data_IF_562809146330
#
_entry.id   IF_562809146330
#
_cell.length_a   1.000
_cell.length_b   1.000
_cell.length_c   1.000
_cell.angle_alpha   90.00
_cell.angle_beta   90.00
_cell.angle_gamma   90.00
#
_symmetry.space_group_name_H-M   'P 1'
#
loop_
_entity.id
_entity.type
_entity.pdbx_description
1 polymer ?
#
# COMPACT_ATOMS: atom_id res chain seq x y z
N UNK A 1 -31.86 25.67 16.05
CA UNK A 1 -30.95 26.53 16.32
C UNK A 1 -30.18 25.83 17.39
N UNK A 2 -29.00 24.22 16.84
CA UNK A 2 -28.70 23.64 17.89
C UNK A 2 -27.19 23.54 17.22
N UNK A 3 -26.58 23.49 18.53
CA UNK A 3 -25.41 23.53 18.12
C UNK A 3 -24.76 22.32 18.81
N UNK A 4 -23.37 22.08 17.41
CA UNK A 4 -22.57 21.05 17.89
C UNK A 4 -21.77 21.12 19.10
N UNK A 5 -21.89 19.67 19.59
CA UNK A 5 -21.21 19.44 20.52
C UNK A 5 -19.60 19.06 20.20
N UNK A 6 -18.92 20.07 20.55
CA UNK A 6 -17.30 19.54 19.66
C UNK A 6 -16.53 18.90 20.81
N UNK A 7 -16.86 17.71 21.01
CA UNK A 7 -16.22 17.04 21.64
C UNK A 7 -14.82 16.37 20.74
N UNK A 8 -13.48 16.58 21.10
CA UNK A 8 -12.55 15.72 20.63
C UNK A 8 -12.58 14.24 20.57
N UNK A 9 -12.42 13.77 19.58
CA UNK A 9 -12.62 11.52 19.64
C UNK A 9 -11.69 11.38 20.54
N UNK A 10 -12.06 10.86 21.60
CA UNK A 10 -11.43 9.80 22.79
C UNK A 10 -10.44 9.07 22.59
N UNK A 11 -9.09 9.10 21.90
CA UNK A 11 -8.04 8.55 21.78
C UNK A 11 -7.42 7.44 22.97
N UNK A 12 -7.77 6.23 22.74
CA UNK A 12 -7.79 5.09 23.18
C UNK A 12 -6.23 5.30 23.85
N UNK A 13 -5.50 5.62 24.77
CA UNK A 13 -3.62 5.74 25.20
C UNK A 13 -3.04 4.64 26.01
N UNK A 14 -4.05 3.54 26.05
CA UNK A 14 -3.56 2.48 26.72
C UNK A 14 -2.13 1.89 26.10
N UNK A 15 -1.43 1.98 27.32
CA UNK A 15 0.27 1.43 26.62
C UNK A 15 1.18 2.82 26.05
N UNK A 16 0.99 4.12 26.06
CA UNK A 16 1.89 5.37 26.09
C UNK A 16 2.14 6.02 27.38
N UNK A 17 3.56 6.09 27.46
CA UNK A 17 4.17 6.61 28.62
C UNK A 17 4.30 8.48 27.74
N UNK A 18 3.88 9.62 28.17
CA UNK A 18 4.45 10.46 27.84
C UNK A 18 5.08 11.12 28.84
N UNK A 19 6.39 11.70 28.53
CA UNK A 19 6.55 12.94 29.12
C UNK A 19 7.17 13.78 28.67
N UNK A 20 6.44 14.86 29.55
CA UNK A 20 6.22 16.84 28.89
C UNK A 20 7.30 17.66 29.78
N UNK A 21 8.38 18.23 29.44
CA UNK A 21 9.47 18.71 30.46
C UNK A 21 9.10 20.17 29.67
N UNK A 22 9.34 20.84 29.83
CA UNK A 22 8.96 22.80 29.36
C UNK A 22 10.18 23.93 30.28
N UNK A 23 10.64 24.48 29.37
CA UNK A 23 11.20 25.78 30.22
C UNK A 23 11.51 26.82 28.93
N UNK A 24 11.43 28.11 29.68
CA UNK A 24 11.65 29.19 28.15
C UNK A 24 11.69 29.05 26.84
N UNK A 25 9.79 28.91 26.21
CA UNK A 25 9.26 29.23 25.06
C UNK A 25 9.30 27.25 24.39
N UNK A 26 10.67 26.65 24.77
CA UNK A 26 10.43 25.12 23.99
C UNK A 26 9.93 24.39 24.72
N UNK A 27 9.21 23.34 24.08
CA UNK A 27 8.46 22.23 24.31
C UNK A 27 9.25 21.10 23.72
N UNK A 28 9.21 20.13 24.48
CA UNK A 28 9.60 18.92 24.42
C UNK A 28 8.88 17.77 24.17
N UNK A 29 8.30 17.01 23.32
CA UNK A 29 7.76 16.11 23.48
C UNK A 29 8.03 14.85 23.35
N UNK A 30 8.36 13.88 24.41
CA UNK A 30 8.75 12.30 24.39
C UNK A 30 7.51 11.14 24.19
N UNK A 31 7.31 11.26 23.35
CA UNK A 31 6.74 10.02 23.60
C UNK A 31 7.36 8.17 23.45
N UNK A 32 7.13 7.87 24.67
CA UNK A 32 7.80 6.34 24.91
C UNK A 32 6.72 5.66 24.41
N UNK A 33 7.06 4.68 23.14
CA UNK A 33 6.29 3.76 22.96
C UNK A 33 7.14 2.60 22.17
N UNK A 34 7.12 1.50 22.85
CA UNK A 34 7.36 0.45 21.19
C UNK A 34 6.51 0.73 20.04
N UNK A 35 6.80 1.22 19.02
CA UNK A 35 5.73 1.47 17.74
C UNK A 35 5.53 -0.03 17.62
N UNK A 36 3.93 0.01 17.92
CA UNK A 36 3.08 -1.60 18.01
C UNK A 36 3.20 -1.41 16.16
N UNK A 37 2.62 -3.10 16.07
CA UNK A 37 2.68 -3.20 14.19
C UNK A 37 1.73 -2.49 13.56
N UNK A 38 2.02 -1.93 12.25
CA UNK A 38 1.96 -0.79 11.38
C UNK A 38 -0.16 -1.46 11.10
N UNK A 39 -0.61 -0.79 10.98
CA UNK A 39 -2.23 -0.84 10.61
C UNK A 39 -2.11 -0.13 9.02
N UNK A 40 -2.36 -0.81 8.15
CA UNK A 40 -2.73 -0.01 6.81
C UNK A 40 -4.18 0.33 6.85
N UNK A 41 -4.50 1.94 6.72
CA UNK A 41 -5.73 2.37 6.24
C UNK A 41 -6.51 2.18 4.70
N UNK A 42 -5.22 1.78 3.98
CA UNK A 42 -5.49 1.50 2.90
C UNK A 42 -6.65 0.69 2.02
N UNK A 43 -6.72 -0.25 2.69
CA UNK A 43 -8.08 -0.73 2.32
C UNK A 43 -9.25 -0.09 2.65
N UNK A 44 -9.29 1.07 3.46
CA UNK A 44 -10.38 1.76 3.13
C UNK A 44 -10.52 2.63 1.99
N UNK A 45 -9.38 2.77 1.56
CA UNK A 45 -9.26 3.75 0.07
C UNK A 45 -9.78 2.28 -1.31
N UNK A 46 -9.46 1.47 -1.02
CA UNK A 46 -9.65 -0.04 -2.16
C UNK A 46 -10.85 0.55 -2.31
N UNK A 47 -11.59 -0.08 -0.91
CA UNK A 47 -13.47 0.21 -0.54
C UNK A 47 -14.28 1.01 -1.31
N UNK A 48 -13.78 2.65 -1.27
CA UNK A 48 -14.43 3.77 -1.77
C UNK A 48 -13.88 3.24 -3.32
N UNK A 49 -13.08 3.03 -3.44
CA UNK A 49 -13.34 2.53 -5.41
C UNK A 49 -13.95 1.46 -5.90
N UNK A 50 -14.20 0.08 -5.20
CA UNK A 50 -14.28 -1.18 -5.51
C UNK A 50 -15.80 -0.62 -5.95
N UNK A 51 -16.39 -1.11 -6.78
CA UNK A 51 -18.19 -1.36 -7.30
C UNK A 51 -18.39 -2.65 -6.17
N UNK A 52 -19.85 -2.77 -5.80
CA UNK A 52 -20.55 -3.02 -4.99
C UNK A 52 -20.72 -4.39 -5.88
N UNK A 53 -20.82 -4.87 -6.84
CA UNK A 53 -20.84 -6.14 -7.55
C UNK A 53 -20.22 -5.87 -8.56
N UNK A 54 -19.35 -7.06 -9.39
CA UNK A 54 -18.58 -7.08 -10.34
C UNK A 54 -19.51 -7.92 -11.50
N UNK A 55 -19.65 -7.62 -12.68
CA UNK A 55 -20.02 -8.40 -13.49
C UNK A 55 -19.66 -8.20 -14.76
N UNK A 56 -19.96 -9.93 -15.65
CA UNK A 56 -19.57 -9.97 -17.02
C UNK A 56 -17.74 -10.06 -16.85
N UNK A 57 -17.09 -10.37 -15.61
CA UNK A 57 -15.51 -10.22 -15.48
C UNK A 57 -14.74 -11.33 -14.76
N UNK A 58 -15.84 -12.34 -14.82
CA UNK A 58 -15.32 -13.62 -14.23
C UNK A 58 -14.04 -14.66 -15.21
N UNK A 59 -14.31 -14.12 -16.49
CA UNK A 59 -13.02 -14.81 -16.85
C UNK A 59 -11.58 -14.16 -16.81
N UNK A 60 -11.98 -12.93 -16.62
CA UNK A 60 -10.16 -12.22 -16.19
C UNK A 60 -10.16 -12.19 -14.72
N UNK A 61 -11.29 -12.54 -13.86
CA UNK A 61 -11.11 -12.52 -12.32
C UNK A 61 -10.26 -14.01 -12.58
N UNK A 62 -10.99 -15.36 -12.82
CA UNK A 62 -10.73 -16.74 -13.50
C UNK A 62 -8.61 -16.53 -13.64
N UNK A 63 -8.41 -15.68 -14.93
CA UNK A 63 -7.30 -15.67 -15.19
C UNK A 63 -6.49 -15.57 -13.86
N UNK A 64 -6.77 -13.80 -13.10
CA UNK A 64 -5.90 -13.04 -11.85
C UNK A 64 -5.71 -14.84 -10.65
N UNK A 65 -6.78 -15.50 -10.92
CA UNK A 65 -6.62 -16.78 -9.77
C UNK A 65 -5.45 -17.57 -10.29
N UNK A 66 -5.60 -18.03 -11.64
CA UNK A 66 -4.74 -18.75 -11.65
C UNK A 66 -3.57 -18.46 -11.98
N UNK A 67 -3.62 -16.84 -12.24
CA UNK A 67 -2.02 -16.30 -11.70
C UNK A 67 -1.41 -16.49 -10.73
N UNK A 68 -2.06 -16.17 -9.81
CA UNK A 68 -1.63 -16.59 -8.06
C UNK A 68 -1.35 -17.79 -7.43
N UNK A 69 -2.24 -18.35 -7.82
CA UNK A 69 -2.17 -19.59 -7.37
C UNK A 69 -1.23 -20.86 -8.40
N UNK A 70 -0.85 -20.20 -9.70
CA UNK A 70 -0.37 -21.75 -10.24
C UNK A 70 1.51 -21.64 -9.72
N UNK A 71 1.56 -23.07 -9.30
CA UNK A 71 3.14 -22.86 -8.61
C UNK A 71 4.06 -22.73 -9.46
N UNK A 72 5.29 -22.08 -9.57
CA UNK A 72 6.12 -21.75 -10.37
C UNK A 72 5.97 -20.56 -11.38
N UNK A 73 4.78 -19.78 -10.85
CA UNK A 73 4.54 -18.79 -11.97
C UNK A 73 5.09 -17.86 -12.29
N UNK A 74 5.06 -17.07 -13.21
CA UNK A 74 6.16 -16.01 -13.53
C UNK A 74 5.92 -14.99 -12.53
N UNK A 75 6.66 -14.17 -11.76
CA UNK A 75 6.96 -13.39 -10.69
C UNK A 75 6.24 -12.55 -11.01
N UNK A 76 5.89 -11.68 -12.06
CA UNK A 76 5.72 -10.43 -12.93
C UNK A 76 4.44 -10.72 -13.88
N UNK A 77 3.43 -10.33 -13.82
CA UNK A 77 2.21 -9.83 -14.73
C UNK A 77 1.90 -8.10 -15.18
N UNK A 78 2.12 -7.62 -16.10
CA UNK A 78 1.49 -6.90 -16.15
C UNK A 78 0.38 -6.32 -17.33
N UNK A 79 -0.54 -5.93 -17.14
CA UNK A 79 -2.08 -6.51 -17.70
C UNK A 79 -2.40 -4.65 -18.24
N UNK A 80 -1.92 -4.30 -19.84
CA UNK A 80 -2.07 -3.57 -20.33
C UNK A 80 -3.53 -3.74 -21.35
N UNK A 81 -4.95 -3.72 -20.58
CA UNK A 81 -5.99 -3.17 -21.17
C UNK A 81 -6.25 -1.77 -21.92
N UNK A 82 -7.39 -1.81 -22.83
CA UNK A 82 -7.11 -0.92 -23.00
C UNK A 82 -7.76 0.74 -22.02
N UNK A 83 -7.37 1.85 -22.11
CA UNK A 83 -7.99 3.07 -21.52
C UNK A 83 -9.36 2.49 -21.15
N UNK A 84 -9.75 3.11 -19.83
CA UNK A 84 -11.50 2.77 -19.39
C UNK A 84 -12.02 1.30 -20.05
N UNK A 85 -11.34 0.45 -20.26
CA UNK A 85 -12.25 -0.88 -19.45
C UNK A 85 -12.58 -1.68 -18.49
N UNK A 86 -12.75 -0.76 -17.30
CA UNK A 86 -12.98 -0.68 -16.32
C UNK A 86 -11.88 -1.48 -15.30
N UNK A 87 -10.56 -1.51 -15.37
CA UNK A 87 -9.84 -2.83 -14.96
C UNK A 87 -9.55 -1.79 -13.32
N UNK A 88 -9.92 -0.91 -13.31
CA UNK A 88 -9.66 -0.09 -11.53
C UNK A 88 -11.18 -0.82 -10.79
N UNK A 89 -11.76 -1.02 -11.47
CA UNK A 89 -13.13 -1.48 -10.39
C UNK A 89 -12.95 -3.50 -10.50
N UNK A 90 -12.61 -4.03 -11.35
CA UNK A 90 -11.97 -5.45 -11.08
C UNK A 90 -10.69 -5.75 -10.47
N UNK A 91 -9.68 -5.04 -10.10
CA UNK A 91 -8.60 -4.82 -9.63
C UNK A 91 -8.74 -4.91 -8.32
N UNK A 92 -9.51 -3.51 -7.77
CA UNK A 92 -10.30 -3.20 -6.77
C UNK A 92 -10.73 -4.78 -6.11
N UNK A 93 -11.86 -5.03 -6.79
CA UNK A 93 -12.87 -5.82 -6.52
C UNK A 93 -11.76 -7.32 -5.76
N UNK A 94 -11.01 -7.55 -6.81
CA UNK A 94 -10.06 -8.10 -6.84
C UNK A 94 -9.10 -8.56 -5.26
N UNK A 95 -8.62 -6.92 -5.32
CA UNK A 95 -8.04 -6.65 -3.81
C UNK A 95 -8.83 -7.24 -2.30
N UNK A 96 -9.79 -6.58 -2.94
CA UNK A 96 -11.00 -7.60 -1.97
C UNK A 96 -11.89 -8.52 -1.58
N UNK A 97 -11.82 -9.33 -2.74
CA UNK A 97 -11.88 -10.90 -2.75
C UNK A 97 -10.33 -11.61 -2.88
N UNK A 98 -9.04 -11.64 -2.54
CA UNK A 98 -8.38 -11.86 -3.14
C UNK A 98 -8.75 -14.30 -2.65
N UNK A 99 -7.93 -14.69 -3.86
CA UNK A 99 -7.79 -16.57 -4.02
C UNK A 99 -7.40 -16.31 -2.19
N UNK A 100 -7.55 -18.14 -2.03
CA UNK A 100 -7.34 -18.13 -0.66
C UNK A 100 -6.21 -18.83 -1.18
N UNK A 101 -4.73 -18.32 0.38
CA UNK A 101 -3.26 -17.95 0.16
C UNK A 101 -3.10 -17.53 -0.53
N UNK A 102 -3.52 -16.23 -0.94
CA UNK A 102 -3.13 -14.91 -1.37
C UNK A 102 -3.50 -13.37 -0.35
N UNK A 103 -1.83 -12.92 -0.20
CA UNK A 103 -1.98 -11.95 0.28
C UNK A 103 -2.01 -10.65 -0.62
N UNK A 104 -2.25 -10.07 -0.75
CA UNK A 104 -2.89 -8.91 -1.63
C UNK A 104 -1.64 -7.45 -1.13
N UNK A 105 -0.44 -6.72 -1.58
CA UNK A 105 -0.57 -5.50 -1.51
C UNK A 105 -0.84 -4.53 -2.64
N UNK A 106 -1.50 -3.41 -2.44
CA UNK A 106 -1.82 -2.49 -3.48
C UNK A 106 -1.58 -1.17 -3.69
N UNK A 107 -1.68 -0.54 -4.83
CA UNK A 107 -1.28 0.92 -5.05
C UNK A 107 -2.16 1.23 -6.42
N UNK A 108 -3.27 1.95 -6.55
CA UNK A 108 -4.32 2.71 -7.11
C UNK A 108 -3.54 4.03 -7.26
N UNK A 109 -2.89 4.66 -8.71
CA UNK A 109 -2.70 5.79 -9.10
C UNK A 109 -3.71 6.89 -8.99
N UNK A 110 -4.84 6.03 -9.45
CA UNK A 110 -6.06 7.16 -10.31
C UNK A 110 -7.12 7.83 -8.98
N UNK A 111 -6.83 6.89 -7.86
CA UNK A 111 -7.68 7.27 -6.43
C UNK A 111 -6.98 8.88 -5.40
N UNK A 112 -6.01 9.29 -6.02
CA UNK A 112 -5.14 10.09 -5.29
C UNK A 112 -5.64 11.72 -5.80
N UNK A 113 -5.58 12.63 -4.60
CA UNK A 113 -6.21 13.87 -4.71
C UNK A 113 -4.83 14.56 -5.26
N UNK A 114 -4.71 15.09 -6.30
CA UNK A 114 -3.47 16.16 -7.23
C UNK A 114 -2.73 16.62 -6.34
N UNK A 115 -1.38 16.35 -5.81
CA UNK A 115 -0.62 17.12 -5.28
C UNK A 115 0.97 16.54 -4.65
N UNK A 116 1.34 15.21 -4.97
CA UNK A 116 2.17 14.42 -4.23
C UNK A 116 2.76 13.37 -5.43
N UNK A 117 4.13 13.26 -5.25
CA UNK A 117 4.84 12.48 -5.93
C UNK A 117 4.04 10.89 -6.45
N UNK A 118 3.73 10.39 -7.27
CA UNK A 118 2.96 9.45 -7.35
C UNK A 118 4.16 8.28 -6.72
N UNK A 119 5.44 8.36 -7.41
CA UNK A 119 6.44 7.39 -7.16
C UNK A 119 6.88 7.28 -5.04
N UNK A 120 7.27 8.84 -4.49
CA UNK A 120 6.59 8.77 -3.33
C UNK A 120 5.64 8.29 -2.28
N UNK A 121 4.50 8.78 -2.88
CA UNK A 121 3.28 7.69 -2.69
C UNK A 121 2.90 6.36 -2.55
N UNK A 122 3.99 5.90 -3.81
CA UNK A 122 3.64 4.56 -4.03
C UNK A 122 4.42 4.10 -2.79
N UNK A 123 5.88 4.33 -2.49
CA UNK A 123 6.51 3.10 -1.75
C UNK A 123 6.07 3.87 0.02
N UNK A 124 5.62 4.66 0.07
CA UNK A 124 4.85 4.97 1.87
C UNK A 124 3.84 4.19 1.60
N UNK A 125 2.87 3.65 0.89
CA UNK A 125 1.85 2.97 0.98
C UNK A 125 2.45 1.97 0.86
N UNK A 126 3.26 1.07 0.06
CA UNK A 126 3.33 0.16 0.16
C UNK A 126 4.46 -0.70 1.32
N UNK A 127 4.82 0.05 1.88
CA UNK A 127 5.86 0.33 2.60
C UNK A 127 4.67 -0.36 3.97
N UNK A 128 3.73 0.38 3.89
CA UNK A 128 2.85 0.83 5.34
C UNK A 128 2.10 -0.39 5.31
N UNK A 129 1.61 -1.36 4.34
CA UNK A 129 1.37 -2.58 3.87
C UNK A 129 2.20 -3.47 4.01
N UNK A 130 3.16 -4.27 3.78
CA UNK A 130 4.11 -4.83 4.01
C UNK A 130 4.62 -4.62 5.33
N UNK A 131 4.35 -3.76 5.55
CA UNK A 131 5.29 -3.51 7.63
C UNK A 131 3.51 -4.04 8.68
N UNK A 132 2.33 -3.85 8.13
CA UNK A 132 0.89 -4.43 8.58
C UNK A 132 1.41 -6.21 8.81
N UNK A 133 1.47 -6.65 7.04
CA UNK A 133 1.71 -7.69 6.67
C UNK A 133 2.41 -8.22 7.87
N UNK A 134 3.86 -7.81 7.84
CA UNK A 134 5.10 -9.09 8.51
C UNK A 134 4.58 -8.32 9.92
N UNK A 135 3.69 -7.61 10.53
CA UNK A 135 3.68 -7.19 11.99
C UNK A 135 5.04 -6.48 12.33
N UNK A 136 5.15 -5.38 11.50
CA UNK A 136 6.69 -4.79 12.22
C UNK A 136 6.01 -3.17 12.41
N UNK A 137 6.68 -2.43 12.31
CA UNK A 137 6.70 -1.13 12.54
C UNK A 137 7.16 -0.67 11.23
N UNK A 138 6.57 0.62 10.49
CA UNK A 138 7.37 1.00 9.67
C UNK A 138 8.12 2.23 9.73
N UNK A 139 9.30 1.46 9.07
CA UNK A 139 10.84 2.20 9.42
C UNK A 139 10.35 4.39 9.57
N UNK A 140 10.90 4.37 10.90
CA UNK A 140 10.76 5.72 10.71
C UNK A 140 12.30 6.63 9.97
N UNK A 141 11.84 7.97 10.06
CA UNK A 141 13.18 8.54 9.19
C UNK A 141 13.98 7.81 7.95
N UNK A 142 13.13 7.65 6.75
CA UNK A 142 13.81 6.79 5.49
C UNK A 142 13.96 8.47 4.50
N UNK A 143 14.82 8.60 4.47
CA UNK A 143 15.10 9.79 3.03
C UNK A 143 15.50 9.13 1.63
N UNK A 144 15.13 9.98 0.90
CA UNK A 144 14.52 9.71 -0.52
C UNK A 144 15.89 8.66 -1.07
N UNK A 145 17.18 8.94 -0.69
CA UNK A 145 18.04 8.15 -0.99
C UNK A 145 17.94 6.46 -0.77
N UNK A 146 17.18 6.14 0.52
CA UNK A 146 17.11 4.85 0.85
C UNK A 146 15.84 4.35 1.09
N UNK A 147 14.80 4.86 0.92
CA UNK A 147 13.65 4.47 0.46
C UNK A 147 12.87 3.50 -0.54
N UNK A 148 13.83 3.25 -1.43
CA UNK A 148 13.47 2.13 -2.29
C UNK A 148 14.39 1.04 -2.22
N UNK A 149 15.25 0.71 -1.53
CA UNK A 149 16.10 0.26 -1.16
C UNK A 149 15.42 -0.77 0.26
N UNK A 150 14.81 0.54 1.07
CA UNK A 150 14.00 -0.40 2.36
C UNK A 150 12.44 -1.01 1.42
N UNK A 151 12.10 -0.07 0.14
CA UNK A 151 10.47 -1.38 -0.01
C UNK A 151 11.31 -2.46 -0.35
N UNK A 152 12.19 -2.85 -1.23
CA UNK A 152 12.50 -4.09 -2.04
C UNK A 152 13.00 -5.29 -0.91
N UNK A 153 13.22 -4.50 0.20
CA UNK A 153 13.44 -5.47 1.64
C UNK A 153 12.16 -5.76 1.81
N UNK A 154 11.55 -4.95 2.41
CA UNK A 154 10.35 -5.51 2.64
C UNK A 154 9.26 -6.35 1.73
N UNK A 155 9.37 -5.81 0.18
CA UNK A 155 8.76 -7.18 -0.25
C UNK A 155 9.13 -8.45 -0.27
N UNK A 156 10.83 -8.45 -0.22
CA UNK A 156 11.68 -9.85 -0.66
C UNK A 156 11.15 -10.44 1.10
N UNK A 157 11.37 -10.01 2.05
CA UNK A 157 10.72 -10.46 4.05
C UNK A 157 9.21 -10.94 3.43
N UNK A 158 7.98 -10.01 3.01
CA UNK A 158 7.04 -10.10 2.96
C UNK A 158 6.83 -11.83 2.05
N UNK A 159 6.96 -11.59 1.12
CA UNK A 159 7.66 -12.61 0.03
C UNK A 159 7.97 -13.70 0.61
N UNK A 160 9.32 -14.08 1.68
CA UNK A 160 9.46 -14.93 2.06
C UNK A 160 8.68 -15.43 3.25
N UNK A 161 7.84 -14.58 4.26
CA UNK A 161 7.23 -14.63 5.09
C UNK A 161 5.91 -15.68 4.61
N UNK A 162 5.22 -15.15 3.35
CA UNK A 162 3.92 -15.62 3.04
C UNK A 162 4.24 -17.31 2.12
N UNK A 163 5.63 -17.33 1.68
CA UNK A 163 6.34 -18.64 0.74
C UNK A 163 6.19 -19.55 2.62
N UNK A 164 6.28 -19.19 3.17
CA UNK A 164 6.80 -20.04 4.49
C UNK A 164 5.74 -20.60 4.98
N UNK A 165 4.57 -19.50 4.95
CA UNK A 165 3.36 -20.25 5.38
C UNK A 165 2.35 -20.66 4.52
N UNK A 166 3.15 -21.32 3.45
CA UNK A 166 2.45 -21.50 2.13
C UNK A 166 1.24 -20.77 1.68
N UNK A 167 1.66 -19.51 1.68
CA UNK A 167 0.86 -18.47 0.95
C UNK A 167 1.57 -17.73 -0.07
N UNK A 168 0.91 -16.82 -0.93
CA UNK A 168 1.50 -16.21 -1.70
C UNK A 168 1.49 -14.77 -1.56
N UNK A 169 2.82 -13.79 -1.16
CA UNK A 169 2.45 -12.27 -1.65
C UNK A 169 2.23 -11.74 -3.23
N UNK A 170 1.51 -10.88 -3.37
CA UNK A 170 0.94 -10.26 -4.39
C UNK A 170 0.86 -8.99 -4.34
N UNK A 171 1.80 -7.65 -5.49
CA UNK A 171 1.51 -6.50 -5.32
C UNK A 171 0.83 -6.06 -6.54
N UNK A 172 -0.45 -5.09 -6.66
CA UNK A 172 -1.28 -4.95 -7.49
C UNK A 172 -1.17 -3.63 -7.59
N UNK A 173 -0.69 -3.02 -8.68
CA UNK A 173 -0.29 -1.45 -9.13
C UNK A 173 -1.45 -1.49 -10.37
N UNK A 174 -2.46 -0.43 -9.97
CA UNK A 174 -3.39 -0.11 -11.35
C UNK A 174 -3.28 1.27 -11.29
N UNK A 175 -3.42 1.64 -12.85
CA UNK A 175 -2.92 3.09 -13.23
C UNK A 175 -1.71 3.57 -13.25
N UNK A 176 -0.97 2.69 -13.82
CA UNK A 176 0.68 2.70 -14.05
C UNK A 176 0.86 3.85 -15.53
N UNK A 177 0.37 3.96 -16.61
CA UNK A 177 -0.32 4.83 -17.64
C UNK A 177 -0.46 6.06 -17.28
N UNK A 178 -1.00 6.68 -15.83
CA UNK A 178 -1.15 7.71 -15.46
C UNK A 178 -0.20 8.14 -14.79
N UNK A 179 0.97 7.67 -14.76
CA UNK A 179 1.97 7.70 -14.07
C UNK A 179 2.59 9.46 -14.51
N UNK A 180 2.59 10.36 -13.83
CA UNK A 180 3.43 11.84 -14.33
C UNK A 180 4.60 11.87 -13.64
N UNK A 181 4.83 10.51 -13.23
CA UNK A 181 6.35 10.66 -13.52
C UNK A 181 7.53 10.80 -14.51
N UNK A 182 8.36 11.68 -14.77
CA UNK A 182 9.32 11.64 -16.06
C UNK A 182 10.20 10.28 -16.43
N UNK A 183 9.56 9.99 -16.93
CA UNK A 183 9.97 8.71 -17.74
C UNK A 183 11.39 8.68 -18.26
N UNK A 184 12.19 9.94 -18.82
CA UNK A 184 13.45 10.48 -19.36
C UNK A 184 14.34 11.11 -18.71
N UNK A 185 15.73 10.73 -18.52
CA UNK A 185 16.49 11.20 -18.01
C UNK A 185 17.11 10.91 -16.54
N UNK A 186 18.57 11.31 -16.04
CA UNK A 186 18.75 10.87 -14.74
C UNK A 186 18.01 11.37 -13.86
N UNK A 187 17.30 12.27 -13.98
CA UNK A 187 15.82 11.94 -12.83
C UNK A 187 14.51 11.35 -12.91
N UNK A 188 14.67 10.50 -13.15
CA UNK A 188 13.50 9.58 -13.69
C UNK A 188 12.47 9.32 -12.41
N UNK A 189 11.33 9.63 -11.90
CA UNK A 189 11.14 9.25 -11.01
C UNK A 189 9.71 8.41 -11.08
N UNK A 190 9.06 7.45 -11.78
CA UNK A 190 8.47 6.44 -12.16
C UNK A 190 8.42 5.31 -11.22
N UNK A 191 7.20 5.38 -10.90
CA UNK A 191 6.81 3.92 -9.86
C UNK A 191 7.09 2.47 -10.94
N UNK A 192 7.05 2.66 -12.45
CA UNK A 192 7.68 1.45 -12.96
C UNK A 192 9.28 0.92 -12.51
N UNK A 193 9.72 2.20 -12.37
CA UNK A 193 11.60 2.33 -12.32
C UNK A 193 12.02 1.36 -10.64
N UNK A 194 10.34 1.17 -10.04
CA UNK A 194 10.66 0.33 -8.75
C UNK A 194 10.37 -1.31 -8.44
N UNK A 195 9.33 -1.51 -9.53
CA UNK A 195 8.88 -3.02 -9.73
C UNK A 195 9.99 -3.85 -9.56
N UNK A 196 9.94 -4.84 -8.87
CA UNK A 196 11.04 -5.99 -9.23
C UNK A 196 11.09 -6.79 -11.06
N UNK A 197 12.45 -6.65 -11.05
CA UNK A 197 12.80 -6.73 -12.37
C UNK A 197 12.99 -8.30 -12.21
N UNK A 198 12.88 -8.90 -13.66
CA UNK A 198 13.10 -10.50 -13.65
C UNK A 198 13.81 -11.32 -12.98
#
# INVERSE_FOLDING_TARGET
>A
MDSHDGRPPRIDARGVSGLQVGGGNLQINLLAGVPGPARSAYLYQVRSIAPARLHGREAELAELDEFCTRPGGSAYRWWRAKAWAGKSALLSWFVLHPPEGVHVVSFFVTARFAGQSDREAFIDVVMEQLAALLGRPVPPHLTGATRAAHLLALLDDAATACREQGSRLVLVVDGLDEDLGVTTGPDAYSIAALLPAH
#
